data_IF_239142267309
#
_entry.id   IF_239142267309
#
_cell.length_a   1.000
_cell.length_b   1.000
_cell.length_c   1.000
_cell.angle_alpha   90.00
_cell.angle_beta   90.00
_cell.angle_gamma   90.00
#
_symmetry.space_group_name_H-M   'P 1'
#
loop_
_entity.id
_entity.type
_entity.pdbx_description
1 polymer ?
#
# COMPACT_ATOMS: atom_id res chain seq x y z
N UNK A 1 -13.65 15.16 -3.98
CA UNK A 1 -13.50 13.85 -3.96
C UNK A 1 -11.99 13.82 -3.85
N UNK A 2 -11.51 13.17 -2.23
CA UNK A 2 -10.62 13.22 -1.76
C UNK A 2 -9.95 11.89 -2.23
N UNK A 3 -8.71 11.95 -3.37
CA UNK A 3 -8.35 10.63 -3.86
C UNK A 3 -6.80 10.83 -2.58
N UNK A 4 -7.60 9.92 -1.70
CA UNK A 4 -5.91 9.92 -0.54
C UNK A 4 -5.02 9.04 -1.71
N UNK A 5 -3.89 9.57 -1.26
CA UNK A 5 -2.75 8.86 -2.50
C UNK A 5 -1.61 8.46 -1.53
N UNK A 6 -1.25 6.63 -2.07
CA UNK A 6 -0.65 6.52 -1.39
C UNK A 6 0.58 6.52 -0.62
N UNK A 7 1.10 7.31 -1.42
CA UNK A 7 2.85 8.34 -0.47
C UNK A 7 2.08 9.06 1.00
N UNK A 8 0.91 9.20 0.78
CA UNK A 8 0.54 9.99 2.20
C UNK A 8 0.67 9.28 3.48
N UNK A 9 0.80 8.07 3.31
CA UNK A 9 0.38 6.90 3.80
C UNK A 9 1.80 6.92 4.51
N UNK A 10 1.68 6.74 6.51
CA UNK A 10 2.80 6.52 6.96
C UNK A 10 3.48 4.78 7.21
N UNK A 11 5.09 5.00 6.31
CA UNK A 11 5.70 3.91 5.70
C UNK A 11 5.53 3.98 4.52
N UNK A 12 4.73 4.23 3.63
CA UNK A 12 4.87 4.93 2.24
C UNK A 12 5.79 5.08 1.46
N UNK A 13 6.87 5.07 1.53
CA UNK A 13 7.87 5.62 0.84
C UNK A 13 7.83 5.44 -0.97
N UNK A 14 8.33 6.38 -2.03
CA UNK A 14 8.28 6.08 -3.16
C UNK A 14 8.82 4.58 -4.04
N UNK A 15 9.92 3.90 -3.15
CA UNK A 15 10.40 2.53 -3.47
C UNK A 15 8.46 1.50 -2.88
N UNK A 16 8.07 1.99 -2.07
CA UNK A 16 6.57 1.14 -2.05
C UNK A 16 5.54 1.48 -2.76
N UNK A 17 5.63 2.51 -2.67
CA UNK A 17 4.55 3.51 -3.83
C UNK A 17 4.38 3.07 -5.47
N UNK A 18 6.29 2.39 -6.04
CA UNK A 18 6.34 1.70 -7.11
C UNK A 18 5.90 0.57 -7.09
N UNK A 19 6.09 -0.47 -6.20
CA UNK A 19 6.08 -1.69 -5.91
C UNK A 19 4.55 -2.09 -6.14
N UNK A 20 3.62 -1.09 -5.08
CA UNK A 20 2.22 -0.95 -5.03
C UNK A 20 1.35 -1.08 -6.49
N UNK A 21 1.87 0.24 -7.41
CA UNK A 21 1.79 0.97 -8.53
C UNK A 21 2.07 -0.38 -9.67
N UNK A 22 3.43 -0.88 -9.66
CA UNK A 22 3.39 -2.41 -10.55
C UNK A 22 2.51 -3.53 -9.95
N UNK A 23 2.20 -3.11 -8.60
CA UNK A 23 0.89 -4.87 -8.80
C UNK A 23 -0.43 -4.28 -8.89
N UNK A 24 -0.58 -3.10 -9.35
CA UNK A 24 -1.82 -2.33 -9.80
C UNK A 24 -2.62 -2.14 -8.57
N UNK A 25 -2.10 -1.77 -7.46
CA UNK A 25 -2.81 -0.77 -6.61
C UNK A 25 -2.45 0.81 -6.53
N UNK A 26 -3.42 1.78 -6.72
CA UNK A 26 -3.76 2.79 -7.11
C UNK A 26 -3.59 3.45 -6.39
N UNK A 27 -4.57 3.32 -5.25
CA UNK A 27 -5.58 3.89 -4.30
C UNK A 27 -5.62 3.23 -2.85
N UNK A 28 -6.13 3.82 -1.87
CA UNK A 28 -6.50 3.10 -0.60
C UNK A 28 -7.43 1.99 -0.99
N UNK A 29 -7.91 2.05 -1.83
CA UNK A 29 -9.70 1.01 -2.46
C UNK A 29 -8.90 -0.08 -2.71
N UNK A 30 -7.60 0.15 -3.51
CA UNK A 30 -6.90 -1.54 -4.01
C UNK A 30 -6.58 -1.79 -2.52
N UNK A 31 -6.48 -1.14 -1.88
CA UNK A 31 -5.70 -1.53 -0.35
C UNK A 31 -6.42 -2.26 0.30
N UNK A 32 -7.46 -2.10 0.70
CA UNK A 32 -8.65 -2.24 1.13
C UNK A 32 -9.62 -3.54 0.88
N UNK A 33 -9.16 -3.99 -0.42
CA UNK A 33 -9.88 -5.30 -0.85
C UNK A 33 -8.68 -6.48 -1.08
N UNK A 34 -7.32 -5.76 -1.18
CA UNK A 34 -6.04 -6.98 -0.88
C UNK A 34 -6.02 -7.73 0.05
N UNK A 35 -6.05 -6.41 0.69
CA UNK A 35 -6.08 -6.55 2.81
C UNK A 35 -4.53 -6.96 2.79
N UNK A 36 -3.95 -6.76 4.28
CA UNK A 36 -2.60 -6.45 4.91
C UNK A 36 -1.72 -7.41 4.56
N UNK A 37 -2.28 -9.04 4.25
CA UNK A 37 -1.04 -9.93 4.23
C UNK A 37 -0.41 -9.48 2.61
N UNK A 38 -1.47 -9.33 1.59
CA UNK A 38 -1.24 -9.35 -0.17
C UNK A 38 0.02 -7.73 0.10
N UNK A 39 -0.34 -6.94 0.77
CA UNK A 39 0.67 -5.86 0.62
C UNK A 39 1.88 -6.11 1.29
N UNK A 40 2.12 -7.07 2.43
CA UNK A 40 3.31 -7.09 3.21
C UNK A 40 4.24 -7.75 2.36
N UNK A 41 3.42 -8.79 1.49
CA UNK A 41 4.04 -9.85 0.39
C UNK A 41 4.75 -9.08 -1.05
N UNK A 42 3.94 -8.00 -1.59
CA UNK A 42 4.04 -6.96 -2.51
C UNK A 42 5.45 -5.70 -2.03
N UNK A 43 5.17 -5.56 -0.86
CA UNK A 43 6.30 -4.49 -0.49
C UNK A 43 7.30 -4.67 -0.21
N UNK A 44 7.07 -6.10 0.63
CA UNK A 44 8.38 -6.47 1.17
C UNK A 44 7.84 -5.85 2.77
N UNK A 45 7.47 -5.30 3.38
CA UNK A 45 7.35 -4.40 4.89
C UNK A 45 6.80 -5.52 5.44
N UNK A 46 6.74 -5.46 7.15
CA UNK A 46 5.91 -6.14 8.14
C UNK A 46 4.50 -6.43 7.90
N UNK A 47 4.55 -7.87 8.11
CA UNK A 47 2.72 -7.93 8.26
C UNK A 47 1.84 -6.50 9.03
N UNK A 48 2.57 -6.06 10.28
CA UNK A 48 1.91 -5.30 11.52
C UNK A 48 2.11 -3.66 10.94
N UNK A 49 2.99 -3.76 10.02
CA UNK A 49 3.46 -2.55 9.30
C UNK A 49 2.21 -2.08 8.09
N UNK A 50 1.85 -3.20 7.19
CA UNK A 50 1.04 -3.52 6.60
C UNK A 50 -0.81 -3.25 7.01
N UNK A 51 -0.56 -4.03 7.77
CA UNK A 51 -2.28 -3.61 8.53
C UNK A 51 -2.42 -2.04 9.70
N UNK A 52 -1.48 -1.64 9.81
CA UNK A 52 -1.56 -0.32 10.25
C UNK A 52 -1.96 1.53 8.47
N UNK A 53 -1.50 0.78 7.67
CA UNK A 53 -1.88 1.35 6.23
C UNK A 53 -3.68 0.98 6.37
#
# INVERSE_FOLDING_TARGET
>A
MDDVRLDSLDGVGPVTTKKLNDAGIHNIMDLLVRGPVDIAEITGMEFETAAKL
#
